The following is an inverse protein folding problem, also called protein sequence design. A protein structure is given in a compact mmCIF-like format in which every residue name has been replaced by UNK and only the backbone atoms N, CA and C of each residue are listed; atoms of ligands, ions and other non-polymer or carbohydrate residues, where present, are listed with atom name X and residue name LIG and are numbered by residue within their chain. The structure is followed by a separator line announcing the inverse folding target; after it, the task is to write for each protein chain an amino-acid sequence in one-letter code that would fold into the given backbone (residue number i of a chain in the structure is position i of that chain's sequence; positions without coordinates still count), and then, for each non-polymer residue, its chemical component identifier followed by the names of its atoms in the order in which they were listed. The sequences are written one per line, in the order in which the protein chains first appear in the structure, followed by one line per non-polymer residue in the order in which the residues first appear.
data_IF_909908654096
#
_entry.id   IF_909908654096
#
_cell.length_a   1.000
_cell.length_b   1.000
_cell.length_c   1.000
_cell.angle_alpha   90.00
_cell.angle_beta   90.00
_cell.angle_gamma   90.00
#
_symmetry.space_group_name_H-M   'P 1'
#
loop_
_entity.id
_entity.type
_entity.pdbx_description
1 polymer ?
#
# COMPACT_ATOMS: atom_id res chain seq x y z
N UNK A 1 -4.96 -19.13 -15.60
CA UNK A 1 -6.07 -18.99 -14.39
C UNK A 1 -5.44 -17.68 -13.07
N UNK A 2 -6.20 -16.58 -13.45
CA UNK A 2 -5.65 -15.38 -12.70
C UNK A 2 -5.95 -16.20 -11.19
N UNK A 3 -4.73 -15.66 -10.14
CA UNK A 3 -5.24 -15.99 -8.34
C UNK A 3 -5.42 -14.56 -8.20
N UNK A 4 -7.14 -14.42 -7.80
CA UNK A 4 -7.47 -13.41 -7.82
C UNK A 4 -7.79 -13.66 -5.99
N UNK A 5 -7.58 -12.66 -5.04
CA UNK A 5 -7.71 -12.86 -4.01
C UNK A 5 -9.33 -12.63 -3.71
N UNK A 6 -10.22 -13.47 -3.07
CA UNK A 6 -11.48 -13.14 -3.43
C UNK A 6 -12.00 -12.41 -1.71
N UNK A 7 -11.42 -12.62 -0.83
CA UNK A 7 -11.16 -11.52 0.10
C UNK A 7 -11.45 -10.67 0.31
N UNK A 8 -12.24 -9.11 0.66
CA UNK A 8 -11.71 -7.67 0.79
C UNK A 8 -11.04 -7.71 1.76
N UNK A 9 -9.75 -7.11 1.82
CA UNK A 9 -8.84 -6.55 2.49
C UNK A 9 -8.54 -5.06 2.47
N UNK A 10 -8.21 -4.60 3.53
CA UNK A 10 -8.18 -3.32 4.13
C UNK A 10 -6.57 -3.52 4.56
N UNK A 11 -6.19 -2.30 3.86
CA UNK A 11 -4.46 -2.15 3.83
C UNK A 11 -4.62 -0.61 4.74
N UNK A 12 -4.18 -0.24 6.28
CA UNK A 12 -3.51 0.29 6.55
C UNK A 12 -2.04 0.77 6.41
N UNK A 13 -2.14 2.13 6.27
CA UNK A 13 -0.68 2.63 6.29
C UNK A 13 -0.31 3.97 7.14
N UNK A 14 0.47 4.42 7.31
CA UNK A 14 0.80 5.85 7.82
C UNK A 14 1.49 6.69 6.81
N UNK A 15 2.16 6.42 5.67
CA UNK A 15 2.51 7.44 4.62
C UNK A 15 2.02 8.05 4.09
N UNK A 16 1.95 9.17 4.35
CA UNK A 16 1.58 10.15 2.99
C UNK A 16 1.77 10.52 1.62
N UNK A 17 3.19 10.35 1.32
CA UNK A 17 3.53 9.56 0.24
C UNK A 17 2.69 8.71 -0.67
N UNK A 18 2.38 7.38 0.07
CA UNK A 18 2.00 6.45 -0.42
C UNK A 18 0.37 6.85 -0.57
N UNK A 19 0.17 7.79 -0.17
CA UNK A 19 -1.59 8.00 0.07
C UNK A 19 -1.50 8.96 -1.27
N UNK A 20 -0.43 10.16 -1.11
CA UNK A 20 -0.49 11.23 -2.69
C UNK A 20 -0.72 9.65 -3.97
N UNK A 21 0.23 8.98 -3.96
CA UNK A 21 0.46 8.45 -5.31
C UNK A 21 -1.03 7.56 -5.35
N UNK A 22 -1.33 6.94 -4.15
CA UNK A 22 -2.77 6.21 -4.42
C UNK A 22 -3.81 6.98 -5.33
N UNK A 23 -4.15 8.80 -4.70
CA UNK A 23 -4.83 9.00 -5.27
C UNK A 23 -4.87 9.93 -6.54
N UNK A 24 -3.32 10.17 -7.05
CA UNK A 24 -3.13 10.78 -8.09
C UNK A 24 -2.64 9.77 -9.39
N UNK A 25 -1.89 8.58 -8.56
CA UNK A 25 -1.26 7.86 -9.51
C UNK A 25 -0.39 8.46 -10.59
N UNK A 26 0.10 9.73 -10.21
CA UNK A 26 1.69 10.63 -10.43
C UNK A 26 2.65 9.66 -9.80
N UNK A 27 3.63 9.46 -10.54
CA UNK A 27 5.02 9.05 -10.20
C UNK A 27 6.02 9.27 -10.30
N UNK A 28 5.94 11.10 -9.26
CA UNK A 28 7.25 11.78 -9.54
C UNK A 28 7.96 11.38 -9.32
N UNK A 29 8.41 10.61 -7.92
CA UNK A 29 9.57 9.93 -7.78
C UNK A 29 10.23 8.57 -8.33
N UNK A 30 11.27 9.19 -9.12
CA UNK A 30 12.00 8.41 -10.69
C UNK A 30 12.47 6.86 -9.59
N UNK A 31 12.93 7.14 -8.82
CA UNK A 31 13.64 5.87 -7.33
C UNK A 31 12.41 4.74 -7.34
N UNK A 32 11.61 5.33 -6.67
CA UNK A 32 9.92 4.43 -6.71
C UNK A 32 9.47 3.43 -7.45
N UNK A 33 9.47 4.35 -8.58
CA UNK A 33 8.67 4.03 -10.16
C UNK A 33 8.83 2.37 -9.79
N UNK A 34 9.88 1.36 -9.56
CA UNK A 34 9.72 0.12 -9.69
C UNK A 34 8.94 -0.26 -8.44
N UNK A 35 9.21 0.14 -7.50
CA UNK A 35 8.13 -0.49 -6.24
C UNK A 35 6.98 0.11 -6.09
N UNK A 36 6.40 1.22 -6.91
CA UNK A 36 5.07 1.78 -7.10
C UNK A 36 4.75 0.84 -8.13
N UNK A 37 5.10 0.37 -9.39
CA UNK A 37 4.98 -0.61 -10.30
C UNK A 37 4.39 -2.14 -9.62
N UNK A 38 5.27 -2.42 -8.84
CA UNK A 38 5.09 -3.73 -8.34
C UNK A 38 3.75 -3.35 -7.05
N UNK A 39 3.98 -3.17 -6.71
CA UNK A 39 2.23 -2.63 -6.02
C UNK A 39 1.17 -2.38 -6.32
N UNK A 40 1.31 -1.75 -7.61
CA UNK A 40 0.08 -1.69 -8.44
C UNK A 40 -0.36 -3.09 -9.22
N UNK A 41 1.04 -3.90 -9.46
CA UNK A 41 0.05 -4.67 -9.81
C UNK A 41 -0.28 -5.98 -9.36
N UNK A 42 0.23 -5.98 -7.67
CA UNK A 42 -0.44 -6.70 -6.39
C UNK A 42 -1.91 -6.07 -5.91
N UNK A 43 -2.06 -4.72 -6.41
CA UNK A 43 -3.58 -4.09 -6.22
C UNK A 43 -4.30 -5.14 -7.22
N UNK A 44 -3.84 -4.61 -8.69
CA UNK A 44 -4.83 -5.72 -9.54
C UNK A 44 -5.24 -6.73 -9.52
N UNK A 45 -4.49 -7.63 -8.59
CA UNK A 45 -4.36 -9.01 -8.52
C UNK A 45 -5.77 -9.35 -7.15
N UNK A 46 -6.30 -8.03 -6.33
CA UNK A 46 -6.96 -8.42 -5.25
C UNK A 46 -8.42 -7.87 -5.86
N UNK A 47 -9.76 -8.46 -6.03
CA UNK A 47 -10.94 -8.00 -6.31
C UNK A 47 -11.40 -7.48 -5.29
N UNK A 48 -11.26 -6.67 -4.20
CA UNK A 48 -11.79 -5.68 -3.32
C UNK A 48 -10.23 -5.50 -2.25
N UNK A 49 -10.06 -4.12 -2.19
CA UNK A 49 -9.18 -3.53 -1.44
C UNK A 49 -9.51 -2.33 -0.99
N UNK A 50 -9.93 -1.63 0.13
CA UNK A 50 -9.76 -0.46 0.85
C UNK A 50 -8.87 -0.09 1.94
N UNK A 51 -8.28 1.13 1.07
CA UNK A 51 -7.04 1.63 1.86
C UNK A 51 -7.47 3.20 2.83
N UNK A 52 -6.68 2.75 3.98
CA UNK A 52 -7.08 3.69 5.02
C UNK A 52 -5.85 4.01 5.55
N UNK A 53 -5.65 5.73 5.68
CA UNK A 53 -4.48 6.27 6.30
C UNK A 53 -5.00 6.28 7.91
N UNK A 54 -3.84 5.51 8.51
CA UNK A 54 -3.78 5.94 10.19
C UNK A 54 -2.81 7.13 10.51
N UNK A 55 -3.72 7.93 10.87
CA UNK A 55 -2.95 8.93 11.59
C UNK A 55 -2.86 8.84 13.01
N UNK A 56 -3.07 7.80 13.56
CA UNK A 56 -2.69 7.55 15.37
C UNK A 56 -1.24 6.44 15.28
N UNK A 57 -1.07 6.13 16.28
CA UNK A 57 0.13 5.15 16.86
C UNK A 57 -0.59 3.79 16.07
N UNK A 58 -1.61 3.82 15.88
CA UNK A 58 -1.99 2.06 15.46
C UNK A 58 -1.39 1.19 14.86
N UNK A 59 -0.83 1.84 14.11
CA UNK A 59 0.30 0.95 13.23
C UNK A 59 1.55 0.76 13.78
N UNK A 60 1.98 0.74 15.29
CA UNK A 60 2.93 0.96 16.32
C UNK A 60 3.78 -0.32 15.90
N UNK A 61 2.82 -1.94 15.76
CA UNK A 61 3.23 -3.21 15.79
C UNK A 61 4.05 -2.96 14.55
N UNK A 62 3.50 -2.98 13.09
CA UNK A 62 3.93 -2.69 12.02
C UNK A 62 5.52 -2.01 11.95
N UNK A 63 5.18 -0.74 12.39
CA UNK A 63 6.66 -0.07 12.79
C UNK A 63 7.76 -0.42 13.94
N UNK A 64 7.34 -1.01 14.41
CA UNK A 64 7.77 -1.89 15.41
C UNK A 64 8.83 -2.96 15.07
N UNK A 65 8.03 -3.85 13.95
CA UNK A 65 8.61 -4.88 13.57
C UNK A 65 9.34 -4.36 12.49
N UNK A 66 9.15 -3.20 11.51
CA UNK A 66 10.04 -2.68 9.87
C UNK A 66 11.83 -1.90 11.28
N UNK A 67 11.18 -1.29 12.40
CA UNK A 67 12.58 -1.13 12.69
C UNK A 67 13.21 -2.43 13.33
N UNK A 68 12.81 -3.59 13.65
CA UNK A 68 13.47 -4.57 14.15
C UNK A 68 14.59 -5.51 13.36
N UNK A 69 13.99 -4.98 11.89
CA UNK A 69 14.89 -5.92 10.76
C UNK A 69 16.14 -5.15 9.87
#
# INVERSE_FOLDING_TARGET
MGWHVKTPLIIEFSSSVVLKWLLNREVRLRLLQNLLIGIDRSITQLVNVTFSMDNTKGNGMATALAIAE
#
